data_IF_256484838384
#
_entry.id   IF_256484838384
#
_cell.length_a   1.000
_cell.length_b   1.000
_cell.length_c   1.000
_cell.angle_alpha   90.00
_cell.angle_beta   90.00
_cell.angle_gamma   90.00
#
_symmetry.space_group_name_H-M   'P 1'
#
loop_
_entity.id
_entity.type
_entity.pdbx_description
1 polymer ?
#
# COMPACT_ATOMS: atom_id res chain seq x y z
N UNK A 1 -20.34 -31.25 -11.18
CA UNK A 1 -21.74 -31.26 -10.18
C UNK A 1 -22.29 -30.03 -10.26
N UNK A 2 -23.45 -31.17 -11.57
CA UNK A 2 -24.39 -29.81 -12.25
C UNK A 2 -25.88 -29.62 -11.34
N UNK A 3 -26.19 -28.76 -11.04
CA UNK A 3 -27.30 -28.55 -10.47
C UNK A 3 -28.53 -27.60 -11.52
N UNK A 4 -29.49 -27.87 -12.20
CA UNK A 4 -30.50 -27.06 -12.77
C UNK A 4 -31.45 -26.60 -11.64
N UNK A 5 -32.33 -25.74 -12.15
CA UNK A 5 -33.49 -25.35 -11.21
C UNK A 5 -34.55 -26.03 -12.15
N UNK A 6 -35.42 -27.16 -11.52
CA UNK A 6 -36.46 -27.94 -11.84
C UNK A 6 -37.39 -26.49 -11.86
N UNK A 7 -38.57 -26.77 -12.93
CA UNK A 7 -39.52 -25.67 -12.85
C UNK A 7 -40.82 -26.56 -12.82
N UNK A 8 -41.89 -26.15 -11.93
CA UNK A 8 -43.20 -27.24 -11.87
C UNK A 8 -44.02 -26.61 -12.67
N UNK A 9 -44.49 -28.04 -13.58
CA UNK A 9 -45.45 -27.06 -14.15
C UNK A 9 -47.16 -27.15 -13.87
N UNK A 10 -48.15 -26.55 -14.23
CA UNK A 10 -49.63 -27.36 -14.01
C UNK A 10 -50.24 -26.86 -13.29
N UNK A 11 -51.37 -26.47 -12.31
CA UNK A 11 -52.51 -27.06 -12.13
C UNK A 11 -53.69 -26.17 -12.52
N UNK A 12 -54.60 -27.18 -12.98
CA UNK A 12 -55.67 -27.12 -13.77
C UNK A 12 -56.70 -26.11 -13.41
N UNK A 13 -57.63 -25.20 -14.16
CA UNK A 13 -58.63 -25.14 -13.98
C UNK A 13 -59.89 -25.04 -12.94
N UNK A 14 -60.37 -23.63 -12.53
CA UNK A 14 -61.28 -23.62 -12.69
C UNK A 14 -62.36 -21.98 -13.01
N UNK A 15 -62.62 -22.26 -14.44
CA UNK A 15 -63.44 -21.27 -15.04
C UNK A 15 -65.12 -21.15 -14.19
N UNK A 16 -64.91 -20.39 -13.27
CA UNK A 16 -66.69 -20.16 -12.84
C UNK A 16 -67.34 -20.24 -13.39
N UNK A 17 -67.98 -21.21 -13.24
CA UNK A 17 -69.64 -21.01 -13.75
C UNK A 17 -70.36 -20.26 -13.55
N UNK A 18 -70.37 -18.89 -14.23
CA UNK A 18 -71.21 -17.68 -13.97
C UNK A 18 -73.08 -18.31 -13.86
N UNK A 19 -73.57 -18.47 -13.12
CA UNK A 19 -75.28 -18.62 -12.96
C UNK A 19 -75.42 -16.99 -13.81
N UNK A 20 -75.90 -17.77 -15.47
CA UNK A 20 -76.95 -17.36 -16.34
C UNK A 20 -78.25 -16.89 -15.60
N UNK A 21 -78.43 -15.46 -14.65
CA UNK A 21 -79.62 -15.13 -14.29
C UNK A 21 -79.62 -13.89 -15.39
N UNK A 22 -80.62 -14.51 -16.91
CA UNK A 22 -81.23 -13.45 -17.27
C UNK A 22 -82.03 -13.65 -16.87
N UNK A 23 -82.25 -12.02 -16.17
CA UNK A 23 -82.78 -11.21 -15.54
C UNK A 23 -82.75 -9.97 -16.41
N UNK A 24 -84.09 -10.08 -17.25
CA UNK A 24 -84.24 -8.65 -18.30
C UNK A 24 -83.92 -7.11 -17.41
N UNK A 25 -82.78 -7.12 -17.45
CA UNK A 25 -83.03 -5.56 -16.91
C UNK A 25 -84.02 -4.56 -17.70
N UNK A 26 -84.93 -4.38 -17.09
CA UNK A 26 -86.07 -3.42 -16.93
C UNK A 26 -84.89 -2.40 -17.01
N UNK A 27 -85.10 -0.96 -17.93
CA UNK A 27 -84.46 0.58 -17.61
C UNK A 27 -85.57 1.16 -16.59
N UNK A 28 -85.70 0.31 -15.57
CA UNK A 28 -86.06 0.89 -14.09
C UNK A 28 -84.84 0.97 -13.54
N UNK A 29 -84.52 2.35 -13.93
CA UNK A 29 -83.70 3.23 -12.91
C UNK A 29 -84.22 3.21 -11.25
N UNK A 30 -83.71 2.08 -10.66
CA UNK A 30 -84.01 2.72 -9.17
C UNK A 30 -83.68 3.89 -8.93
N UNK A 31 -84.53 4.97 -9.07
CA UNK A 31 -84.69 5.77 -8.41
C UNK A 31 -83.69 5.73 -6.48
N UNK A 32 -82.41 5.91 -6.93
CA UNK A 32 -81.18 5.84 -5.64
C UNK A 32 -81.87 6.86 -4.93
N UNK A 33 -82.23 6.48 -3.61
CA UNK A 33 -82.53 6.90 -2.61
C UNK A 33 -80.75 7.89 -2.27
N UNK A 34 -81.54 9.17 -1.92
CA UNK A 34 -80.39 10.05 -1.48
C UNK A 34 -80.03 10.16 -0.17
N UNK A 35 -80.26 8.90 0.37
CA UNK A 35 -79.41 8.46 1.27
C UNK A 35 -78.46 7.81 0.97
N UNK A 36 -78.36 6.58 0.03
CA UNK A 36 -77.54 5.39 -0.70
C UNK A 36 -76.57 6.55 -1.80
N UNK A 37 -76.99 7.84 -2.10
CA UNK A 37 -76.45 8.69 -2.47
C UNK A 37 -74.84 9.39 -1.75
N UNK A 38 -75.67 9.91 -0.91
CA UNK A 38 -74.71 10.61 0.27
C UNK A 38 -73.90 9.32 1.21
N UNK A 39 -74.12 8.44 1.39
CA UNK A 39 -73.27 7.49 1.97
C UNK A 39 -72.37 6.96 0.63
N UNK A 40 -72.43 6.46 -0.07
CA UNK A 40 -71.35 6.72 -1.50
C UNK A 40 -70.96 7.68 -1.46
N UNK A 41 -71.39 9.31 -1.66
CA UNK A 41 -70.30 9.98 -1.73
C UNK A 41 -69.48 10.05 -0.38
N UNK A 42 -69.57 9.93 0.95
CA UNK A 42 -68.95 9.90 2.35
C UNK A 42 -67.56 8.96 2.36
N UNK A 43 -68.22 8.02 1.63
CA UNK A 43 -67.54 6.79 1.36
C UNK A 43 -66.18 7.01 0.63
N UNK A 44 -66.29 7.23 -0.85
CA UNK A 44 -65.52 8.28 -2.21
C UNK A 44 -65.14 9.09 -1.55
N UNK A 45 -65.49 10.09 -0.65
CA UNK A 45 -64.82 10.89 0.31
C UNK A 45 -63.95 10.44 1.08
N UNK A 46 -63.96 9.47 1.64
CA UNK A 46 -62.99 9.03 3.05
C UNK A 46 -61.95 8.21 1.99
N UNK A 47 -62.20 7.82 0.96
CA UNK A 47 -61.61 7.13 0.26
C UNK A 47 -60.42 7.93 -0.70
N UNK A 48 -60.97 9.29 -1.44
CA UNK A 48 -60.04 10.02 -1.84
C UNK A 48 -59.60 10.61 -0.84
N UNK A 49 -59.48 11.17 0.66
CA UNK A 49 -58.59 11.73 2.03
C UNK A 49 -57.69 10.30 1.90
N UNK A 50 -57.81 9.19 1.79
CA UNK A 50 -56.67 8.56 2.15
C UNK A 50 -55.66 8.22 1.19
N UNK A 51 -55.78 8.60 -0.09
CA UNK A 51 -54.98 9.25 -0.83
C UNK A 51 -53.73 9.94 -0.52
N UNK A 52 -53.85 11.32 0.65
CA UNK A 52 -53.36 12.20 0.84
C UNK A 52 -52.11 11.63 1.60
N UNK A 53 -52.55 10.42 2.69
CA UNK A 53 -51.69 9.54 3.30
C UNK A 53 -50.74 8.49 2.52
N UNK A 54 -51.19 8.14 1.34
CA UNK A 54 -50.26 7.31 -0.12
C UNK A 54 -49.94 8.13 0.08
N UNK A 55 -49.66 9.62 -0.52
CA UNK A 55 -48.77 10.45 -1.34
C UNK A 55 -47.88 10.86 -0.48
N UNK A 56 -48.33 11.01 1.18
CA UNK A 56 -46.74 11.08 2.22
C UNK A 56 -45.63 9.55 2.15
N UNK A 57 -46.78 9.04 2.01
CA UNK A 57 -45.74 7.56 2.00
C UNK A 57 -45.18 7.53 0.99
N UNK A 58 -45.50 7.87 -0.39
CA UNK A 58 -44.38 7.86 -1.18
C UNK A 58 -43.16 8.36 -1.36
N UNK A 59 -43.31 10.06 -1.03
CA UNK A 59 -42.53 10.98 -0.53
C UNK A 59 -41.60 10.13 0.31
N UNK A 60 -41.92 10.17 1.77
CA UNK A 60 -40.85 9.44 3.04
C UNK A 60 -40.06 7.85 2.02
N UNK A 61 -40.74 7.11 0.66
CA UNK A 61 -40.11 6.19 0.27
C UNK A 61 -39.28 6.75 -0.45
N UNK A 62 -39.89 7.59 -1.25
CA UNK A 62 -38.55 8.45 -2.44
C UNK A 62 -37.28 9.20 -1.37
N UNK A 63 -37.85 9.58 -0.34
CA UNK A 63 -36.70 10.24 0.61
C UNK A 63 -35.83 8.92 1.17
N UNK A 64 -36.22 8.35 1.51
CA UNK A 64 -35.39 7.07 2.49
C UNK A 64 -34.48 5.88 1.18
N UNK A 65 -35.19 5.88 -0.13
CA UNK A 65 -34.13 5.73 -1.39
C UNK A 65 -32.81 5.94 -1.63
N UNK A 66 -33.52 7.91 -1.82
CA UNK A 66 -32.37 8.32 -2.43
C UNK A 66 -31.37 8.47 -0.98
N UNK A 67 -31.47 9.02 -0.15
CA UNK A 67 -30.49 8.65 1.41
C UNK A 67 -29.48 7.33 1.12
N UNK A 68 -30.57 5.80 0.82
CA UNK A 68 -29.69 4.87 1.07
C UNK A 68 -28.98 4.44 0.01
N UNK A 69 -29.45 5.28 -1.33
CA UNK A 69 -27.98 5.37 -2.76
C UNK A 69 -27.06 6.21 -2.43
N UNK A 70 -27.42 7.17 -1.66
CA UNK A 70 -25.84 7.98 -1.31
C UNK A 70 -25.21 7.74 0.43
N UNK A 71 -25.80 6.89 0.43
CA UNK A 71 -25.06 5.76 1.82
C UNK A 71 -24.47 4.84 1.37
N UNK A 72 -24.63 4.18 0.33
CA UNK A 72 -24.08 3.01 -0.06
C UNK A 72 -23.18 3.31 -0.49
N UNK A 73 -23.09 4.42 -1.80
CA UNK A 73 -22.10 4.93 -2.39
C UNK A 73 -20.92 5.40 -1.44
N UNK A 74 -21.04 6.22 -0.38
CA UNK A 74 -20.51 6.72 0.86
C UNK A 74 -19.44 5.26 1.41
N UNK A 75 -20.52 4.52 1.76
CA UNK A 75 -19.52 3.30 2.23
C UNK A 75 -18.95 2.44 1.39
N UNK A 76 -19.03 2.32 -0.01
CA UNK A 76 -17.75 1.64 -1.02
C UNK A 76 -16.88 3.02 -1.02
N UNK A 77 -17.07 4.20 -1.33
CA UNK A 77 -16.04 5.04 -1.59
C UNK A 77 -15.15 4.55 0.34
N UNK A 78 -15.45 5.01 1.38
CA UNK A 78 -14.70 4.67 2.39
C UNK A 78 -13.99 3.27 2.74
N UNK A 79 -14.74 2.15 2.40
CA UNK A 79 -14.39 0.97 1.78
C UNK A 79 -13.21 0.68 1.02
N UNK A 80 -13.20 1.04 -0.23
CA UNK A 80 -12.05 1.42 -0.88
C UNK A 80 -10.87 2.16 -0.49
N UNK A 81 -11.14 3.38 0.01
CA UNK A 81 -10.01 3.85 0.84
C UNK A 81 -9.72 3.40 2.03
N UNK A 82 -10.43 2.82 2.96
CA UNK A 82 -9.94 1.72 4.11
C UNK A 82 -8.63 0.52 3.24
N UNK A 83 -9.28 0.21 2.48
CA UNK A 83 -8.32 -0.98 1.23
C UNK A 83 -6.73 -0.54 0.93
N UNK A 84 -7.20 0.81 0.41
CA UNK A 84 -5.89 1.44 -0.27
C UNK A 84 -5.00 1.80 0.66
N UNK A 85 -5.51 2.39 1.69
CA UNK A 85 -4.33 2.98 2.59
C UNK A 85 -4.14 1.53 3.45
N UNK A 86 -4.70 0.06 3.67
CA UNK A 86 -4.18 -1.23 4.02
C UNK A 86 -2.73 -1.30 3.31
N UNK A 87 -3.57 -1.24 1.84
CA UNK A 87 -2.53 -2.24 1.35
C UNK A 87 -1.06 -0.89 0.70
N UNK A 88 -1.12 0.62 1.27
CA UNK A 88 -0.26 1.27 1.14
C UNK A 88 0.64 1.02 2.15
N UNK A 89 0.21 0.79 3.81
CA UNK A 89 0.89 0.42 5.09
C UNK A 89 1.87 -0.44 4.89
N UNK A 90 1.00 -1.74 3.77
CA UNK A 90 2.14 -2.84 3.78
C UNK A 90 3.17 -2.25 3.05
N UNK A 91 3.12 -1.49 1.77
CA UNK A 91 4.19 -1.17 0.98
C UNK A 91 4.90 -0.46 1.47
N UNK A 92 4.81 0.65 1.93
CA UNK A 92 5.44 1.24 3.48
C UNK A 92 6.44 0.74 4.25
N UNK A 93 6.05 -0.61 4.90
CA UNK A 93 6.55 -1.42 5.87
C UNK A 93 7.22 -2.47 4.85
N UNK A 94 7.38 -2.34 3.72
CA UNK A 94 8.38 -3.76 2.63
C UNK A 94 9.64 -2.55 2.35
N UNK A 95 9.21 -1.17 1.87
CA UNK A 95 9.99 -0.49 1.93
C UNK A 95 10.97 0.21 2.75
N UNK A 96 10.53 0.01 4.25
CA UNK A 96 10.87 0.09 5.33
C UNK A 96 11.94 -0.72 5.26
N UNK A 97 11.40 -2.12 5.38
CA UNK A 97 12.51 -3.10 5.45
C UNK A 97 13.21 -3.34 4.28
N UNK A 98 13.29 -2.96 3.26
CA UNK A 98 13.86 -3.09 2.37
C UNK A 98 15.28 -1.72 2.40
N UNK A 99 14.96 -0.46 3.09
CA UNK A 99 16.23 0.50 3.62
C UNK A 99 16.87 -0.12 4.49
N UNK A 100 16.61 -0.73 5.31
CA UNK A 100 17.09 -1.38 6.78
C UNK A 100 18.16 -2.46 5.93
N UNK A 101 17.60 -3.33 4.90
CA UNK A 101 18.90 -4.47 4.66
C UNK A 101 19.38 -3.62 3.86
N UNK A 102 19.45 -2.69 2.85
CA UNK A 102 20.08 -2.45 2.10
C UNK A 102 21.05 -1.42 3.42
N UNK A 103 20.79 -0.78 3.83
CA UNK A 103 22.07 -0.35 5.14
C UNK A 103 22.55 -1.23 5.62
N UNK A 104 22.45 -2.05 6.48
CA UNK A 104 23.02 -3.37 6.94
C UNK A 104 23.75 -3.78 5.77
N UNK A 105 23.59 -4.11 4.47
CA UNK A 105 24.38 -4.69 3.09
C UNK A 105 25.70 -3.60 3.15
N UNK A 106 24.99 -2.33 3.24
CA UNK A 106 26.14 -1.15 2.77
C UNK A 106 27.17 -1.22 3.89
N UNK A 107 26.57 -1.37 5.54
CA UNK A 107 27.55 -1.28 6.39
C UNK A 107 28.84 -2.74 6.43
N UNK A 108 28.25 -3.81 6.14
CA UNK A 108 28.42 -4.67 5.95
C UNK A 108 29.95 -4.87 5.18
N UNK A 109 29.36 -4.18 3.48
CA UNK A 109 30.13 -3.84 2.46
C UNK A 109 31.36 -2.47 2.78
N UNK A 110 31.11 -1.70 3.85
CA UNK A 110 32.32 -0.50 4.33
C UNK A 110 32.87 -0.98 4.74
N UNK A 111 32.40 -2.27 5.93
CA UNK A 111 33.37 -2.68 6.78
C UNK A 111 34.29 -3.81 5.94
N UNK A 112 33.96 -4.35 4.63
CA UNK A 112 34.82 -5.19 4.46
C UNK A 112 35.77 -4.31 3.70
N UNK A 113 35.29 -2.84 2.39
CA UNK A 113 36.60 -1.83 2.16
C UNK A 113 37.37 -1.24 3.59
N UNK A 114 37.11 -1.10 4.38
CA UNK A 114 37.54 -0.54 5.48
C UNK A 114 39.58 -1.64 5.89
N UNK A 115 38.48 -3.50 5.82
CA UNK A 115 39.13 -4.29 6.16
C UNK A 115 40.70 -4.29 4.99
N UNK A 116 39.80 -4.00 3.57
CA UNK A 116 40.95 -4.73 2.58
C UNK A 116 42.06 -3.59 2.67
N UNK A 117 41.43 -2.04 3.12
CA UNK A 117 42.15 -0.79 3.23
C UNK A 117 43.33 -0.75 3.99
N UNK A 118 42.99 -1.20 5.05
CA UNK A 118 44.38 -1.84 6.35
C UNK A 118 44.80 -2.58 5.95
N UNK A 119 44.15 -3.76 5.36
CA UNK A 119 45.31 -4.75 5.09
C UNK A 119 46.49 -4.21 3.80
N UNK A 120 45.87 -3.42 3.00
CA UNK A 120 46.75 -2.65 2.11
C UNK A 120 47.86 -2.20 2.18
N UNK A 121 47.24 -1.19 3.00
CA UNK A 121 48.48 -0.09 4.26
C UNK A 121 49.38 -1.38 5.16
N UNK A 122 49.26 -2.63 5.56
CA UNK A 122 49.96 -3.07 6.28
C UNK A 122 50.79 -3.90 5.11
N UNK A 123 50.95 -4.15 4.17
CA UNK A 123 51.21 -4.67 3.19
C UNK A 123 52.85 -3.85 2.62
N UNK A 124 52.28 -2.07 2.71
CA UNK A 124 52.71 -1.64 2.48
C UNK A 124 54.17 -0.81 3.16
N UNK A 125 53.43 -1.00 4.84
CA UNK A 125 54.06 -1.12 5.79
C UNK A 125 55.46 -2.14 5.63
N UNK A 126 55.08 -3.56 5.71
CA UNK A 126 55.93 -4.32 5.23
C UNK A 126 56.85 -4.73 4.52
N UNK A 127 56.61 -3.85 3.49
CA UNK A 127 57.40 -3.88 1.57
C UNK A 127 58.54 -2.82 2.25
N UNK A 128 58.09 -1.69 3.08
CA UNK A 128 58.89 -0.69 3.20
C UNK A 128 60.10 -1.26 4.16
N UNK A 129 59.65 -1.87 5.34
CA UNK A 129 60.29 -2.29 6.50
C UNK A 129 61.53 -3.62 5.25
N UNK A 130 61.57 -3.99 4.43
CA UNK A 130 62.12 -4.84 4.02
C UNK A 130 62.99 -3.90 2.96
N UNK A 131 62.21 -3.34 2.61
CA UNK A 131 63.84 -2.03 1.85
C UNK A 131 64.23 -1.69 2.46
N UNK A 132 64.08 -0.95 3.55
CA UNK A 132 64.86 0.14 4.56
C UNK A 132 65.51 -1.12 5.14
N UNK A 133 65.48 -2.36 5.21
CA UNK A 133 66.56 -3.14 5.83
C UNK A 133 67.74 -3.98 4.94
N UNK A 134 66.99 -3.81 3.62
CA UNK A 134 67.62 -4.54 2.78
C UNK A 134 69.13 -3.89 2.02
N UNK A 135 70.07 -3.47 2.60
CA UNK A 135 71.25 -2.92 2.32
C UNK A 135 71.76 -3.55 1.41
N UNK A 136 72.64 -2.31 0.23
CA UNK A 136 72.74 -2.84 -1.12
C UNK A 136 74.79 -2.93 -1.00
N UNK A 137 74.94 -4.30 -1.59
CA UNK A 137 76.13 -4.78 -1.24
C UNK A 137 77.34 -3.80 -2.04
N UNK A 138 78.45 -3.86 -1.18
CA UNK A 138 79.55 -2.97 -1.43
C UNK A 138 79.76 -3.06 -3.09
N UNK A 139 79.42 -4.39 -3.94
CA UNK A 139 80.09 -4.84 -4.94
C UNK A 139 79.56 -3.74 -6.20
N UNK A 140 78.21 -3.46 -5.69
CA UNK A 140 77.15 -2.24 -6.84
C UNK A 140 77.43 -1.02 -6.40
N UNK A 141 78.60 -0.66 -5.50
CA UNK A 141 78.54 0.72 -5.39
C UNK A 141 80.07 1.30 -5.72
N UNK A 142 80.18 2.33 -6.65
CA UNK A 142 81.49 3.33 -6.22
C UNK A 142 81.83 3.47 -5.30
N UNK A 143 83.34 3.23 -5.52
CA UNK A 143 84.22 3.22 -4.22
C UNK A 143 84.30 4.64 -3.47
N UNK A 144 83.64 4.47 -2.06
CA UNK A 144 84.14 5.73 -1.26
C UNK A 144 82.59 6.26 -0.97
N UNK A 145 81.47 5.59 -1.58
CA UNK A 145 80.21 6.18 -0.56
C UNK A 145 79.76 5.42 0.21
N UNK A 146 78.88 6.01 1.60
CA UNK A 146 78.51 5.46 2.19
C UNK A 146 77.19 4.05 1.94
N UNK A 147 77.00 3.61 2.83
CA UNK A 147 75.87 2.52 2.85
C UNK A 147 74.14 3.10 2.43
N UNK A 148 73.95 2.59 1.79
CA UNK A 148 72.76 2.92 1.06
C UNK A 148 72.13 1.77 1.27
N UNK A 149 70.54 1.83 1.65
CA UNK A 149 69.75 0.63 1.51
C UNK A 149 68.89 0.62 0.42
N UNK A 150 68.20 -0.27 -0.53
CA UNK A 150 67.34 0.16 -1.31
C UNK A 150 65.80 1.00 -1.27
N UNK A 151 66.07 1.08 0.07
CA UNK A 151 64.64 2.25 -0.34
C UNK A 151 65.63 3.45 -0.97
N UNK A 152 66.32 3.67 -0.30
CA UNK A 152 66.96 5.15 -0.81
C UNK A 152 67.81 5.31 -2.27
N UNK A 153 66.84 4.24 -3.35
CA UNK A 153 66.90 4.10 -4.88
C UNK A 153 64.78 4.04 -5.20
N UNK A 154 64.41 4.17 -4.17
CA UNK A 154 62.74 4.47 -4.58
C UNK A 154 62.54 6.26 -4.56
N UNK A 155 61.88 6.78 -4.55
CA UNK A 155 60.99 7.89 -4.53
C UNK A 155 60.17 7.73 -3.32
N UNK A 156 61.55 8.01 -2.31
CA UNK A 156 60.37 7.77 -0.72
C UNK A 156 59.54 9.42 -0.40
N UNK A 157 60.01 10.50 -1.67
CA UNK A 157 58.63 11.06 -1.03
C UNK A 157 57.07 10.78 -1.73
N UNK A 158 57.28 10.25 -3.20
CA UNK A 158 55.96 9.94 -3.77
C UNK A 158 55.58 8.42 -2.48
N UNK A 159 56.34 7.71 -2.23
CA UNK A 159 55.57 6.55 -1.50
C UNK A 159 55.18 7.09 0.11
N UNK A 160 55.80 8.56 0.51
CA UNK A 160 55.17 8.59 1.81
C UNK A 160 54.00 9.69 1.95
N UNK A 161 54.14 9.82 0.46
CA UNK A 161 52.72 10.87 0.37
C UNK A 161 51.57 9.70 0.27
N UNK A 162 51.87 8.59 -0.47
CA UNK A 162 50.60 7.72 -0.79
C UNK A 162 50.45 7.12 0.90
N UNK A 163 51.21 6.95 1.46
CA UNK A 163 50.81 6.27 2.96
C UNK A 163 50.18 7.25 3.41
N UNK A 164 50.48 8.37 3.22
CA UNK A 164 50.04 9.39 4.48
C UNK A 164 48.56 9.96 3.72
N UNK A 165 48.25 9.55 2.40
CA UNK A 165 46.68 9.83 2.02
C UNK A 165 46.49 8.67 2.13
N UNK A 166 46.57 7.68 2.49
CA UNK A 166 45.96 6.49 2.99
C UNK A 166 45.99 6.03 4.34
N UNK A 167 46.55 7.23 5.12
CA UNK A 167 46.33 6.54 6.16
C UNK A 167 45.24 7.87 6.47
N UNK A 168 44.81 9.22 6.11
CA UNK A 168 43.67 10.07 5.56
C UNK A 168 42.68 9.78 5.72
N UNK A 169 42.43 8.80 4.44
CA UNK A 169 41.55 8.25 3.81
C UNK A 169 40.55 6.88 4.42
N UNK A 170 42.00 6.68 5.53
CA UNK A 170 41.24 5.36 6.69
C UNK A 170 40.68 5.99 8.16
N UNK A 171 41.45 7.18 8.21
CA UNK A 171 41.08 8.08 9.51
C UNK A 171 39.82 8.80 9.28
N UNK A 172 39.95 9.39 7.78
CA UNK A 172 38.39 10.02 7.53
C UNK A 172 37.06 8.59 7.02
N UNK A 173 36.82 7.77 6.73
CA UNK A 173 36.32 6.59 6.71
C UNK A 173 35.98 5.87 8.16
N UNK A 174 36.46 6.40 8.92
CA UNK A 174 36.39 5.55 10.50
C UNK A 174 36.14 6.67 11.68
N UNK A 175 35.59 8.07 11.13
CA UNK A 175 35.01 8.77 11.81
C UNK A 175 33.25 8.85 11.52
N UNK A 176 33.29 8.23 10.07
CA UNK A 176 32.03 8.85 9.47
C UNK A 176 30.99 7.75 9.91
N UNK A 177 31.44 6.46 10.62
CA UNK A 177 29.84 5.64 11.29
C UNK A 177 30.04 5.60 12.89
N UNK A 178 29.85 6.68 13.45
CA UNK A 178 29.86 6.26 15.21
C UNK A 178 28.39 7.19 15.74
N UNK A 179 27.89 7.98 15.04
CA UNK A 179 26.56 8.62 15.63
C UNK A 179 25.30 7.46 15.21
N UNK A 180 24.76 6.42 16.19
CA UNK A 180 23.95 5.95 16.04
C UNK A 180 22.72 7.07 16.42
N UNK A 181 22.17 7.38 15.90
CA UNK A 181 20.47 8.47 16.37
C UNK A 181 19.94 7.38 16.73
N UNK A 182 19.93 8.02 18.04
CA UNK A 182 18.84 7.71 18.99
C UNK A 182 17.58 7.73 18.96
N UNK A 183 16.97 6.64 17.69
CA UNK A 183 15.12 7.13 17.61
C UNK A 183 14.76 5.96 18.57
N UNK A 184 14.31 6.36 19.75
CA UNK A 184 12.81 5.80 20.41
C UNK A 184 11.99 6.23 20.23
N UNK A 185 10.67 5.13 19.40
CA UNK A 185 9.49 5.52 19.20
C UNK A 185 8.53 5.65 20.33
N UNK A 186 8.01 6.63 20.25
CA UNK A 186 6.29 6.86 20.90
C UNK A 186 5.71 6.78 20.26
#
# INVERSE_FOLDING_TARGET
MSSSPTIPESSHSQASLSPSNSQSHSMSHPDVSLQTLVSHLLASKRSLSSINTVWRANEIVTSARAALEESVVLSARTGFLRSGISEQVKILRKVRGGVESVYKDGQKDFKSVIRTLDAANARLESTMDVLRSTMVEAAFRPAGEEPRSLLDFVDEEGVETMRDALKESIRETKVSPSDPISHSPV
#
